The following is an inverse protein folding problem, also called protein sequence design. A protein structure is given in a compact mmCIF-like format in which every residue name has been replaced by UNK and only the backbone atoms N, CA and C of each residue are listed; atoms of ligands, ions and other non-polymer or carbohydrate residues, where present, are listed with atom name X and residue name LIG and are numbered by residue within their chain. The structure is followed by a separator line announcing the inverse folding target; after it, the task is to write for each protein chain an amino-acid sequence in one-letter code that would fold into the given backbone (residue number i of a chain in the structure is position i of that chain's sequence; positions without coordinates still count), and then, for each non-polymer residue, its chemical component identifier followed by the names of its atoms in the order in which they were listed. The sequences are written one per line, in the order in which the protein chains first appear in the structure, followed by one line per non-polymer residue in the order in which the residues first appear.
data_IF_861810573936
#
_entry.id   IF_861810573936
#
_cell.length_a   1.000
_cell.length_b   1.000
_cell.length_c   1.000
_cell.angle_alpha   90.00
_cell.angle_beta   90.00
_cell.angle_gamma   90.00
#
_symmetry.space_group_name_H-M   'P 1'
#
loop_
_entity.id
_entity.type
_entity.pdbx_description
1 polymer ?
#
# COMPACT_ATOMS: atom_id res chain seq x y z
N UNK A 1 -45.10 27.97 -33.16
CA UNK A 1 -43.70 27.86 -33.14
C UNK A 1 -42.88 28.77 -31.90
N UNK A 2 -43.62 29.45 -31.31
CA UNK A 2 -42.75 30.87 -30.15
C UNK A 2 -42.46 30.29 -28.60
N UNK A 3 -43.33 29.15 -28.53
CA UNK A 3 -43.43 28.40 -27.20
C UNK A 3 -42.23 26.98 -27.20
N UNK A 4 -41.81 26.41 -28.22
CA UNK A 4 -41.40 25.29 -28.54
C UNK A 4 -40.04 25.74 -28.35
N UNK A 5 -39.85 26.98 -29.01
CA UNK A 5 -37.96 27.21 -29.02
C UNK A 5 -37.72 27.98 -27.44
N UNK A 6 -38.24 29.01 -26.55
CA UNK A 6 -38.80 29.31 -25.27
C UNK A 6 -37.83 27.73 -24.35
N UNK A 7 -38.91 26.90 -24.16
CA UNK A 7 -38.87 25.65 -23.35
C UNK A 7 -37.57 24.95 -24.02
N UNK A 8 -36.46 24.80 -25.33
CA UNK A 8 -35.08 24.80 -25.67
C UNK A 8 -34.09 25.60 -25.38
N UNK A 9 -34.45 26.70 -25.53
CA UNK A 9 -33.42 27.57 -24.60
C UNK A 9 -33.22 27.77 -23.15
N UNK A 10 -34.24 27.08 -21.98
CA UNK A 10 -34.59 27.12 -21.08
C UNK A 10 -33.61 25.86 -20.71
N UNK A 11 -33.85 24.61 -21.29
CA UNK A 11 -33.44 23.51 -21.12
C UNK A 11 -31.44 23.61 -21.80
N UNK A 12 -31.22 24.60 -22.48
CA UNK A 12 -30.20 24.58 -22.85
C UNK A 12 -29.25 25.40 -21.87
N UNK A 13 -29.50 26.69 -21.26
CA UNK A 13 -29.55 27.30 -20.06
C UNK A 13 -29.43 26.67 -18.92
N UNK A 14 -30.16 25.49 -18.70
CA UNK A 14 -29.95 24.84 -17.61
C UNK A 14 -28.76 23.95 -17.54
N UNK A 15 -28.87 23.14 -18.47
CA UNK A 15 -27.63 22.17 -19.08
C UNK A 15 -26.55 23.02 -19.06
N UNK A 16 -26.05 24.17 -19.90
CA UNK A 16 -24.89 25.10 -19.38
C UNK A 16 -24.69 25.49 -18.07
N UNK A 17 -25.83 25.85 -17.13
CA UNK A 17 -25.70 25.43 -15.74
C UNK A 17 -24.89 24.68 -14.94
N UNK A 18 -25.27 23.36 -14.99
CA UNK A 18 -25.43 22.36 -14.71
C UNK A 18 -23.69 22.19 -15.06
N UNK A 19 -24.04 22.09 -16.35
CA UNK A 19 -22.13 21.73 -16.86
C UNK A 19 -20.70 22.16 -16.15
N UNK A 20 -21.35 23.81 -15.88
CA UNK A 20 -20.29 24.56 -15.24
C UNK A 20 -20.01 24.63 -13.96
N UNK A 21 -21.57 23.82 -13.19
CA UNK A 21 -21.40 23.69 -11.88
C UNK A 21 -20.51 22.16 -11.85
N UNK A 22 -20.33 21.72 -12.78
CA UNK A 22 -20.10 20.00 -12.58
C UNK A 22 -18.35 20.47 -12.76
N UNK A 23 -18.32 21.05 -13.73
CA UNK A 23 -16.66 21.29 -14.10
C UNK A 23 -16.00 22.45 -13.15
N UNK A 24 -16.58 22.93 -12.58
CA UNK A 24 -16.26 24.10 -11.59
C UNK A 24 -16.27 23.89 -10.47
N UNK A 25 -16.84 22.94 -9.69
CA UNK A 25 -17.22 22.38 -8.36
C UNK A 25 -17.14 20.78 -7.59
N UNK A 26 -17.78 20.09 -8.96
CA UNK A 26 -17.74 18.65 -8.73
C UNK A 26 -16.43 17.53 -9.23
N UNK A 27 -15.76 18.49 -10.21
CA UNK A 27 -14.79 17.26 -10.92
C UNK A 27 -13.50 18.21 -9.99
N UNK A 28 -13.29 19.58 -9.76
CA UNK A 28 -11.63 19.51 -9.00
C UNK A 28 -12.30 19.05 -7.46
N UNK A 29 -13.52 18.82 -6.58
CA UNK A 29 -13.67 18.45 -5.16
C UNK A 29 -13.39 16.83 -5.29
N UNK A 30 -13.70 16.20 -6.10
CA UNK A 30 -13.56 14.94 -6.75
C UNK A 30 -11.74 14.49 -6.78
N UNK A 31 -11.01 15.08 -7.76
CA UNK A 31 -9.65 15.62 -7.75
C UNK A 31 -9.11 15.78 -6.74
N UNK A 32 -9.40 16.33 -5.66
CA UNK A 32 -8.77 16.47 -4.50
C UNK A 32 -8.88 16.14 -3.72
N UNK A 33 -10.24 15.17 -3.33
CA UNK A 33 -10.41 13.46 -2.64
C UNK A 33 -9.61 12.63 -2.89
N UNK A 34 -9.07 12.65 -4.37
CA UNK A 34 -8.78 11.14 -4.99
C UNK A 34 -6.97 11.48 -4.34
N UNK A 35 -6.47 12.78 -4.68
CA UNK A 35 -5.17 13.20 -3.93
C UNK A 35 -4.57 13.06 -2.27
N UNK A 36 -5.75 13.25 -1.91
CA UNK A 36 -5.88 13.31 0.00
C UNK A 36 -6.02 11.70 -0.14
N UNK A 37 -6.64 10.88 -0.55
CA UNK A 37 -6.40 9.24 -0.43
C UNK A 37 -5.40 8.93 -1.09
N UNK A 38 -4.55 9.45 -2.23
CA UNK A 38 -3.12 8.79 -2.35
C UNK A 38 -2.43 8.83 -1.43
N UNK A 39 -2.21 10.19 -0.97
CA UNK A 39 -1.42 10.14 -0.08
C UNK A 39 -1.62 9.38 1.36
N UNK A 40 -3.07 9.40 1.80
CA UNK A 40 -2.90 8.65 2.75
C UNK A 40 -2.52 7.03 2.84
N UNK A 41 -3.00 6.68 1.47
CA UNK A 41 -2.15 5.78 1.06
C UNK A 41 -0.57 5.13 1.16
N UNK A 42 0.29 5.89 1.21
CA UNK A 42 1.09 6.08 1.37
C UNK A 42 1.52 6.36 3.08
N UNK A 43 0.97 6.01 3.43
CA UNK A 43 0.93 5.91 5.17
C UNK A 43 0.81 4.26 5.66
N UNK A 44 1.66 3.89 6.16
CA UNK A 44 1.09 2.66 6.90
C UNK A 44 -0.02 3.20 7.67
N UNK A 45 -0.12 3.86 8.63
CA UNK A 45 -1.02 4.56 9.52
C UNK A 45 -2.76 4.74 9.55
N UNK A 46 -2.37 4.83 7.87
CA UNK A 46 -3.80 5.44 7.35
C UNK A 46 -4.20 4.20 5.80
N UNK A 47 -3.50 3.65 5.34
CA UNK A 47 -3.42 2.71 4.13
C UNK A 47 -4.52 1.95 4.45
N UNK A 48 -5.32 1.75 3.45
CA UNK A 48 -6.62 1.06 3.78
C UNK A 48 -6.50 -0.36 3.10
N UNK A 49 -6.46 -1.58 4.38
CA UNK A 49 -6.48 -2.81 3.93
C UNK A 49 -7.44 -3.13 2.71
N UNK A 50 -8.68 -2.78 2.47
CA UNK A 50 -9.41 -3.56 1.31
C UNK A 50 -9.12 -3.27 0.46
N UNK A 51 -8.19 -1.99 -0.20
CA UNK A 51 -7.75 -2.21 -1.11
C UNK A 51 -6.92 -3.00 -1.84
N UNK A 52 -6.24 -3.39 -1.25
CA UNK A 52 -5.50 -4.52 -1.50
C UNK A 52 -5.70 -6.02 -0.84
N UNK A 53 -6.57 -6.10 -0.46
CA UNK A 53 -7.58 -7.62 0.08
C UNK A 53 -7.60 -8.36 -1.67
N UNK A 54 -7.91 -7.55 -2.59
CA UNK A 54 -7.84 -7.96 -3.49
C UNK A 54 -7.18 -8.87 -4.56
N UNK A 55 -5.32 -9.12 -4.14
CA UNK A 55 -4.30 -9.27 -4.32
C UNK A 55 -4.32 -10.16 -3.77
N UNK A 56 -5.00 -11.13 -2.88
CA UNK A 56 -4.74 -12.43 -1.93
C UNK A 56 -4.86 -13.58 -3.09
N UNK A 57 -3.48 -13.92 -2.57
CA UNK A 57 -3.21 -15.42 -3.74
C UNK A 57 -2.46 -16.82 -2.50
N UNK A 58 -2.88 -17.91 -2.87
CA UNK A 58 -2.52 -18.96 -2.40
C UNK A 58 -0.43 -19.07 -2.68
N UNK A 59 -0.67 -18.50 -3.81
CA UNK A 59 0.60 -18.62 -4.71
C UNK A 59 1.68 -17.67 -5.11
N UNK A 60 2.84 -17.38 -4.60
CA UNK A 60 3.50 -16.30 -4.48
C UNK A 60 4.32 -16.19 -6.49
N UNK A 61 4.46 -17.64 -7.07
CA UNK A 61 4.47 -17.28 -8.41
C UNK A 61 3.60 -16.54 -9.31
N UNK A 62 2.52 -16.26 -8.47
CA UNK A 62 1.28 -15.31 -9.13
C UNK A 62 1.98 -13.75 -9.07
N UNK A 63 3.15 -13.95 -10.23
CA UNK A 63 3.81 -12.39 -10.10
C UNK A 63 2.65 -10.95 -10.27
N UNK A 64 1.66 -11.59 -11.54
CA UNK A 64 0.61 -10.00 -11.57
C UNK A 64 -0.17 -9.65 -10.53
N UNK A 65 -0.14 -10.71 -9.71
CA UNK A 65 -0.73 -10.63 -7.93
C UNK A 65 0.07 -9.88 -7.14
N UNK A 66 1.28 -10.40 -7.17
CA UNK A 66 2.37 -10.03 -6.40
C UNK A 66 3.23 -8.05 -6.38
N UNK A 67 3.02 -8.26 -7.91
CA UNK A 67 3.64 -7.13 -8.61
C UNK A 67 2.54 -5.85 -7.82
N UNK A 68 1.23 -5.97 -8.27
CA UNK A 68 -0.07 -5.07 -8.09
C UNK A 68 -0.25 -4.81 -6.36
N UNK A 69 -0.07 -5.95 -5.78
CA UNK A 69 0.30 -5.54 -4.53
C UNK A 69 1.15 -4.93 -3.95
N UNK A 70 2.51 -5.20 -4.57
CA UNK A 70 4.27 -4.36 -4.10
C UNK A 70 3.43 -2.52 -4.46
N UNK A 71 2.98 -2.76 -6.04
CA UNK A 71 2.42 -0.72 -6.01
C UNK A 71 1.40 -0.30 -5.47
N UNK A 72 0.99 -1.27 -4.67
CA UNK A 72 -0.72 -0.79 -3.86
C UNK A 72 0.11 -0.32 -2.49
N UNK A 73 0.95 -1.14 -2.33
CA UNK A 73 1.35 -0.74 -0.64
C UNK A 73 2.08 0.35 -0.59
N UNK A 74 2.66 0.89 0.83
CA UNK A 74 3.33 1.86 1.05
C UNK A 74 4.61 1.80 -0.06
N UNK A 75 5.07 3.36 0.19
CA UNK A 75 6.51 3.73 -0.84
C UNK A 75 6.29 3.23 -2.31
N UNK A 76 5.16 2.94 -2.59
CA UNK A 76 4.98 2.83 -3.83
C UNK A 76 5.56 3.97 -5.27
N UNK A 77 5.61 5.45 -4.46
CA UNK A 77 6.08 6.21 -5.06
C UNK A 77 7.58 6.30 -5.41
N UNK A 78 8.35 5.60 -5.10
CA UNK A 78 9.83 4.99 -5.25
C UNK A 78 9.57 4.35 -6.03
N UNK A 79 10.29 4.46 -7.66
CA UNK A 79 10.64 3.42 -8.63
C UNK A 79 11.04 1.78 -7.92
N UNK A 80 10.43 1.14 -8.16
CA UNK A 80 11.16 0.46 -7.77
C UNK A 80 10.84 -1.13 -9.16
N UNK A 81 11.34 -2.05 -8.98
CA UNK A 81 11.77 -3.71 -9.71
C UNK A 81 11.44 -4.70 -8.72
N UNK A 82 10.39 -5.79 -9.43
CA UNK A 82 10.20 -6.81 -8.72
C UNK A 82 11.01 -8.43 -9.32
N UNK A 83 11.77 -9.18 -8.15
CA UNK A 83 12.00 -10.02 -8.89
C UNK A 83 11.46 -11.28 -7.62
N UNK A 84 11.14 -12.52 -8.43
CA UNK A 84 11.17 -13.70 -7.89
C UNK A 84 11.99 -14.62 -7.89
N UNK A 85 12.11 -15.59 -6.16
CA UNK A 85 12.39 -16.50 -6.27
C UNK A 85 12.12 -17.69 -5.79
N UNK A 86 11.54 -18.64 -7.27
CA UNK A 86 10.04 -19.75 -6.36
C UNK A 86 10.86 -20.53 -5.67
N UNK A 87 12.60 -21.25 -5.94
CA UNK A 87 13.10 -22.11 -5.34
C UNK A 87 13.08 -22.36 -3.57
N UNK A 88 13.00 -20.97 -3.42
CA UNK A 88 13.31 -20.36 -1.94
C UNK A 88 11.92 -19.64 -1.43
N UNK A 89 10.83 -19.72 -2.35
CA UNK A 89 9.64 -18.86 -1.84
C UNK A 89 9.80 -17.70 -1.54
N UNK A 90 10.68 -16.66 -2.33
CA UNK A 90 11.07 -15.73 -2.03
C UNK A 90 10.83 -14.54 -2.99
N UNK A 91 10.92 -13.11 -2.49
CA UNK A 91 10.77 -12.07 -3.49
C UNK A 91 11.88 -10.72 -3.30
N UNK A 92 12.18 -10.08 -4.40
CA UNK A 92 12.85 -8.70 -3.71
C UNK A 92 12.45 -7.95 -4.42
N UNK A 93 12.10 -6.67 -3.69
CA UNK A 93 11.69 -5.33 -4.31
C UNK A 93 13.13 -4.18 -4.65
N UNK A 94 13.38 -3.77 -5.56
CA UNK A 94 14.22 -3.27 -5.58
C UNK A 94 14.00 -1.83 -5.75
N UNK A 95 14.66 -1.07 -4.88
CA UNK A 95 14.06 0.39 -4.87
C UNK A 95 15.13 1.35 -5.42
N UNK A 96 14.92 2.11 -6.57
CA UNK A 96 15.84 2.97 -7.00
C UNK A 96 16.15 4.18 -6.55
N UNK A 97 16.22 3.98 -5.03
CA UNK A 97 16.87 5.09 -3.67
C UNK A 97 17.70 4.67 -2.94
N UNK A 98 18.72 5.33 -2.16
CA UNK A 98 19.39 5.31 -0.94
C UNK A 98 18.33 5.35 0.24
N UNK A 99 18.84 4.59 1.22
CA UNK A 99 17.90 4.82 2.57
C UNK A 99 18.26 6.21 3.18
N UNK A 100 19.25 6.88 3.31
CA UNK A 100 19.58 8.24 3.53
C UNK A 100 18.66 9.58 2.84
N UNK A 101 18.03 9.35 1.52
CA UNK A 101 17.45 10.03 1.39
C UNK A 101 16.14 10.02 1.50
N UNK A 102 15.20 9.24 2.76
CA UNK A 102 14.12 8.56 2.63
C UNK A 102 13.98 9.43 4.50
N UNK A 103 12.69 9.29 4.92
CA UNK A 103 12.34 9.22 6.26
C UNK A 103 12.17 8.38 6.77
N UNK A 104 13.39 8.11 7.81
CA UNK A 104 13.52 6.67 7.99
C UNK A 104 12.76 6.27 8.81
N UNK A 105 11.72 7.02 9.79
CA UNK A 105 10.62 6.32 10.37
C UNK A 105 9.59 5.97 9.70
N UNK A 106 9.24 6.56 8.47
CA UNK A 106 8.38 6.59 7.46
C UNK A 106 8.78 5.04 7.19
N UNK A 107 10.14 4.84 6.43
CA UNK A 107 10.65 3.52 5.82
C UNK A 107 10.11 2.67 6.43
N UNK A 108 11.09 2.56 7.98
CA UNK A 108 10.56 1.47 9.05
C UNK A 108 9.09 1.01 8.97
N UNK A 109 8.72 1.55 9.55
CA UNK A 109 7.23 1.58 9.11
C UNK A 109 6.73 1.11 8.16
N UNK A 110 6.98 1.68 7.07
CA UNK A 110 6.27 0.91 5.66
C UNK A 110 7.34 -0.43 5.44
N UNK A 111 8.19 -0.43 5.74
CA UNK A 111 8.92 -1.73 6.11
C UNK A 111 7.76 -3.35 6.67
N UNK A 112 7.94 -3.10 8.15
CA UNK A 112 6.81 -3.83 8.71
C UNK A 112 5.73 -3.98 7.90
N UNK A 113 4.95 -2.93 7.95
CA UNK A 113 3.36 -2.96 7.28
C UNK A 113 3.59 -3.40 6.08
N UNK A 114 4.70 -3.70 5.18
CA UNK A 114 4.49 -4.04 3.72
C UNK A 114 4.75 -5.92 3.90
N UNK A 115 5.64 -6.06 4.62
CA UNK A 115 6.22 -7.43 4.73
C UNK A 115 4.86 -7.82 5.36
N UNK A 116 4.30 -7.40 6.63
CA UNK A 116 3.07 -8.27 7.05
C UNK A 116 1.69 -8.55 6.02
N UNK A 117 1.89 -7.44 5.22
CA UNK A 117 0.94 -7.34 3.99
C UNK A 117 1.07 -8.42 3.43
N UNK A 118 2.29 -8.34 2.26
CA UNK A 118 3.18 -9.60 1.57
C UNK A 118 2.64 -10.79 1.95
N UNK A 119 2.47 -11.03 3.37
CA UNK A 119 3.24 -12.23 4.18
C UNK A 119 1.02 -12.18 4.52
N UNK A 120 0.38 -11.66 4.78
CA UNK A 120 -0.63 -11.78 5.16
C UNK A 120 -1.84 -12.43 3.81
N UNK A 121 -1.28 -11.52 2.61
CA UNK A 121 -2.30 -11.77 1.58
C UNK A 121 -1.31 -12.64 0.36
N UNK A 122 -0.13 -13.37 0.42
CA UNK A 122 0.45 -14.53 -0.53
C UNK A 122 0.71 -15.41 0.27
N UNK A 123 0.13 -16.79 0.33
CA UNK A 123 0.41 -17.58 1.80
C UNK A 123 1.41 -18.47 1.73
N UNK A 124 2.22 -18.57 0.49
CA UNK A 124 3.59 -19.58 0.81
C UNK A 124 4.80 -18.32 0.71
N UNK A 125 4.61 -17.34 0.51
CA UNK A 125 5.70 -16.38 0.55
C UNK A 125 6.46 -16.69 1.86
N UNK A 126 7.89 -16.75 1.58
CA UNK A 126 8.68 -17.38 3.03
C UNK A 126 9.66 -16.57 3.25
N UNK A 127 9.93 -15.67 2.28
CA UNK A 127 10.60 -14.60 2.24
C UNK A 127 10.87 -13.10 1.32
N UNK A 128 10.79 -11.86 1.91
CA UNK A 128 10.85 -10.59 0.94
C UNK A 128 11.95 -9.71 1.55
N UNK A 129 12.35 -9.33 0.45
CA UNK A 129 13.83 -8.42 0.70
C UNK A 129 13.67 -7.36 -0.08
N UNK A 130 13.81 -5.82 0.71
CA UNK A 130 13.95 -4.69 0.25
C UNK A 130 15.27 -4.40 -0.03
N UNK A 131 15.38 -4.15 -1.45
CA UNK A 131 17.07 -3.39 -1.55
C UNK A 131 16.73 -2.44 -2.05
N UNK A 132 17.32 -1.58 -1.13
CA UNK A 132 17.83 -0.54 -1.62
C UNK A 132 19.40 0.29 -2.25
N UNK A 133 19.61 0.96 -2.44
CA UNK A 133 20.70 0.88 -3.22
C UNK A 133 21.94 1.14 -2.41
N UNK A 134 22.01 1.43 -0.81
CA UNK A 134 23.19 0.93 0.16
C UNK A 134 22.27 -0.01 0.67
N UNK A 135 21.65 -0.84 0.82
CA UNK A 135 21.34 -0.98 2.32
C UNK A 135 19.82 -2.71 1.91
N UNK A 136 20.31 -3.74 2.14
CA UNK A 136 19.20 -4.78 2.05
C UNK A 136 18.30 -4.93 3.35
N UNK A 137 16.76 -4.72 3.68
CA UNK A 137 16.03 -5.52 4.69
C UNK A 137 15.49 -6.63 4.37
N UNK A 138 16.12 -7.78 5.00
CA UNK A 138 15.31 -9.39 4.46
C UNK A 138 14.17 -9.28 5.64
N UNK A 139 13.39 -9.84 5.32
CA UNK A 139 12.38 -10.37 6.35
C UNK A 139 11.79 -11.68 6.17
N UNK A 140 11.57 -12.56 7.09
CA UNK A 140 11.08 -13.90 6.96
C UNK A 140 9.48 -14.07 7.67
N UNK A 141 9.06 -15.16 6.99
CA UNK A 141 7.21 -14.77 7.45
C UNK A 141 7.70 -15.36 9.21
N UNK A 142 8.35 -16.50 9.06
CA UNK A 142 8.53 -17.21 10.33
C UNK A 142 8.85 -16.19 11.95
N UNK A 143 9.48 -15.64 11.23
CA UNK A 143 9.68 -13.99 12.27
C UNK A 143 8.91 -13.40 12.56
N UNK A 144 7.68 -12.74 11.51
CA UNK A 144 6.36 -12.29 11.81
C UNK A 144 4.92 -12.99 12.25
N UNK A 145 5.31 -14.26 12.07
CA UNK A 145 4.52 -15.18 12.79
C UNK A 145 4.48 -15.39 14.22
N UNK A 146 5.62 -15.35 14.64
CA UNK A 146 6.42 -15.40 16.14
C UNK A 146 6.14 -14.38 16.43
N UNK A 147 6.27 -12.87 16.30
CA UNK A 147 5.84 -11.71 16.34
C UNK A 147 4.37 -11.25 16.85
N UNK A 148 3.77 -11.96 15.59
CA UNK A 148 1.84 -11.80 16.13
C UNK A 148 1.60 -12.93 17.02
N UNK A 149 2.29 -13.99 16.80
CA UNK A 149 2.14 -15.24 17.84
C UNK A 149 0.65 -16.03 17.15
N UNK A 150 0.73 -15.83 15.50
CA UNK A 150 -0.35 -16.00 14.74
C UNK A 150 -0.11 -16.71 13.76
N UNK A 151 -1.00 -17.17 12.93
CA UNK A 151 -0.50 -17.34 11.06
C UNK A 151 -1.28 -15.98 10.74
N UNK A 152 -0.09 -15.42 9.76
CA UNK A 152 -0.17 -14.05 9.15
C UNK A 152 -1.70 -13.85 8.08
N UNK A 153 -2.59 -15.11 7.47
CA UNK A 153 -3.29 -14.90 7.01
C UNK A 153 -5.01 -14.81 7.68
N UNK A 154 -4.45 -14.50 9.05
CA UNK A 154 -5.71 -14.40 9.61
C UNK A 154 -6.05 -12.69 10.32
N UNK A 155 -4.78 -11.99 10.10
CA UNK A 155 -4.38 -11.00 10.49
C UNK A 155 -5.50 -9.93 9.00
N UNK A 156 -5.78 -10.05 8.12
CA UNK A 156 -6.42 -9.82 6.94
C UNK A 156 -7.90 -10.10 6.71
N UNK A 157 -8.75 -10.83 8.02
CA UNK A 157 -9.82 -11.35 8.38
C UNK A 157 -11.25 -10.06 8.20
N UNK A 158 -10.41 -9.27 9.37
CA UNK A 158 -11.02 -7.91 9.07
C UNK A 158 -10.65 -6.53 9.55
N UNK A 159 -10.69 -5.94 8.85
CA UNK A 159 -10.19 -4.18 9.78
C UNK A 159 -9.96 -4.05 11.40
N UNK A 160 -10.77 -4.75 12.05
CA UNK A 160 -11.26 -4.86 13.22
C UNK A 160 -9.70 -5.76 13.87
N UNK A 161 -8.95 -6.53 12.74
CA UNK A 161 -7.70 -7.57 13.91
C UNK A 161 -6.64 -6.95 13.12
N UNK A 162 -6.64 -5.92 12.07
CA UNK A 162 -5.63 -5.41 11.35
C UNK A 162 -5.46 -3.88 11.82
N UNK A 163 -6.19 -3.11 12.12
CA UNK A 163 -5.80 -2.06 12.42
C UNK A 163 -5.06 -2.00 14.11
N UNK A 164 -5.72 -2.92 15.05
CA UNK A 164 -4.94 -2.81 16.12
C UNK A 164 -3.63 -3.77 16.33
N UNK A 165 -3.89 -4.66 15.66
CA UNK A 165 -2.54 -5.50 15.45
C UNK A 165 -1.40 -5.06 14.73
N UNK A 166 -1.52 -4.29 13.82
CA UNK A 166 -0.80 -4.22 12.77
C UNK A 166 -0.57 -2.69 12.41
N UNK A 167 -1.67 -1.94 12.58
CA UNK A 167 -1.52 -0.25 12.18
C UNK A 167 -1.42 0.43 13.27
N UNK A 168 -2.32 0.23 13.99
CA UNK A 168 -2.08 1.48 15.21
C UNK A 168 -1.20 0.91 15.95
N UNK A 169 0.10 0.26 16.25
CA UNK A 169 1.08 -0.19 17.00
C UNK A 169 2.40 0.60 15.98
N UNK A 170 2.14 0.77 14.93
CA UNK A 170 3.20 1.17 14.08
C UNK A 170 3.53 2.92 14.58
N UNK A 171 2.68 3.88 14.89
CA UNK A 171 2.50 4.89 15.48
C UNK A 171 3.32 4.98 16.77
N UNK A 172 3.83 3.97 17.29
CA UNK A 172 4.80 4.16 18.40
C UNK A 172 6.31 3.47 17.79
N UNK A 173 7.15 4.65 18.18
CA UNK A 173 8.10 4.82 17.66
C UNK A 173 9.13 3.58 18.15
N UNK A 174 9.06 3.35 19.69
CA UNK A 174 9.78 2.10 20.43
C UNK A 174 9.29 0.94 19.62
N UNK A 175 7.90 0.82 19.42
CA UNK A 175 7.66 -0.70 18.86
C UNK A 175 8.54 -0.81 17.76
N UNK A 176 8.04 0.28 16.56
CA UNK A 176 8.93 0.03 15.05
C UNK A 176 10.54 -0.49 15.40
N UNK A 177 11.09 0.23 16.47
CA UNK A 177 12.40 0.42 16.39
C UNK A 177 12.90 -1.09 16.32
N UNK A 178 11.52 -1.80 18.00
CA UNK A 178 11.99 -2.82 18.26
C UNK A 178 11.82 -4.45 16.67
N UNK A 179 10.76 -3.52 16.29
CA UNK A 179 10.48 -4.68 15.62
C UNK A 179 11.28 -4.80 14.24
N UNK A 180 11.87 -3.41 14.00
CA UNK A 180 13.30 -3.65 13.00
C UNK A 180 14.17 -4.35 13.26
N UNK A 181 14.65 -4.24 14.41
CA UNK A 181 15.98 -5.04 14.98
C UNK A 181 15.67 -6.46 15.29
N UNK A 182 14.28 -6.68 15.30
CA UNK A 182 13.92 -8.55 15.82
C UNK A 182 13.64 -9.25 14.16
N UNK A 183 12.68 -8.15 13.39
CA UNK A 183 11.73 -8.79 11.99
C UNK A 183 12.36 -8.89 11.37
N UNK A 184 13.69 -8.14 10.90
CA UNK A 184 14.46 -7.79 9.43
C UNK A 184 16.03 -8.30 9.88
N UNK A 185 16.68 -8.88 8.85
CA UNK A 185 18.07 -8.81 8.96
C UNK A 185 18.51 -7.67 8.06
N UNK A 186 19.36 -6.87 7.99
CA UNK A 186 19.67 -5.59 7.46
C UNK A 186 21.13 -5.92 7.11
N UNK A 187 21.35 -5.47 5.72
CA UNK A 187 22.62 -5.67 5.28
C UNK A 187 23.22 -4.83 4.65
N UNK A 188 24.30 -3.81 4.45
CA UNK A 188 24.22 -2.63 3.70
C UNK A 188 25.45 -3.12 2.47
N UNK A 189 24.72 -2.56 1.27
CA UNK A 189 25.30 -3.26 -0.14
C UNK A 189 26.61 -2.29 -0.33
#
# INVERSE_FOLDING_TARGET
MWTKNKTILLLAAAGILLFTAVQGFVLPQWDRDKQVYAAEQQSPLTHDLQSIMKYQNKYMGNFSNLSNLNHALPLNEIPSTMELHPDSLAADILYQAGTADLDEERLERSLIYNATASFALIDNLQQIRFKFDNRTYTAKRTKFENWYGKKLSSLTDSPKIWKPAVQEPLADRAYVTKGIDNLFTVTDV
#
